data_IF_702495636427
#
_entry.id   IF_702495636427
#
_cell.length_a   1.000
_cell.length_b   1.000
_cell.length_c   1.000
_cell.angle_alpha   90.00
_cell.angle_beta   90.00
_cell.angle_gamma   90.00
#
_symmetry.space_group_name_H-M   'P 1'
#
loop_
_entity.id
_entity.type
_entity.pdbx_description
1 polymer ?
#
# COMPACT_ATOMS: atom_id res chain seq x y z
N UNK A 1 -3.25 1.33 -28.98
CA UNK A 1 -2.17 1.52 -27.69
C UNK A 1 -2.89 0.13 -26.53
N UNK A 2 -2.41 -0.67 -26.33
CA UNK A 2 -2.67 -1.31 -25.48
C UNK A 2 -2.22 -0.52 -24.26
N UNK A 3 -2.91 -0.59 -22.94
CA UNK A 3 -2.98 0.21 -21.88
C UNK A 3 -2.02 -0.46 -21.00
N UNK A 4 -1.26 -0.02 -20.90
CA UNK A 4 0.15 -0.53 -19.83
C UNK A 4 -0.30 -0.92 -18.57
N UNK A 5 0.16 -2.39 -18.13
CA UNK A 5 -0.68 -3.26 -17.24
C UNK A 5 -0.04 -2.59 -16.28
N UNK A 6 -0.39 -2.23 -14.80
CA UNK A 6 0.05 -1.38 -13.95
C UNK A 6 -0.68 -2.04 -12.67
N UNK A 7 0.65 -2.25 -11.82
CA UNK A 7 -0.03 -2.68 -10.11
C UNK A 7 0.50 -1.47 -9.36
N UNK A 8 -0.31 -1.26 -8.23
CA UNK A 8 -0.07 -0.47 -7.40
C UNK A 8 -0.38 -1.10 -5.82
N UNK A 9 0.90 -1.06 -5.15
CA UNK A 9 1.15 -2.12 -3.82
C UNK A 9 0.64 -0.82 -2.32
N UNK A 10 -0.05 -1.61 -1.93
CA UNK A 10 -0.90 -0.50 -0.60
C UNK A 10 -0.10 -1.25 0.89
N UNK A 11 -0.51 -0.60 2.05
CA UNK A 11 -0.05 -1.43 3.20
C UNK A 11 0.92 -2.13 3.49
N UNK A 12 2.22 -1.13 3.12
CA UNK A 12 3.48 -1.58 3.38
C UNK A 12 4.18 -0.68 4.12
N UNK A 13 5.33 -0.89 4.53
CA UNK A 13 6.43 0.47 4.79
C UNK A 13 7.42 0.85 3.78
N UNK A 14 7.08 -0.01 2.56
CA UNK A 14 7.66 0.29 0.93
C UNK A 14 8.55 -0.90 0.89
N UNK A 15 9.29 -0.34 -0.34
CA UNK A 15 10.47 -0.99 -0.24
C UNK A 15 12.15 -0.47 0.11
N UNK A 16 13.56 -0.64 -0.23
CA UNK A 16 13.49 -2.31 0.09
C UNK A 16 13.22 -2.71 1.54
N UNK A 17 12.77 -3.70 1.59
CA UNK A 17 11.90 -4.37 2.88
C UNK A 17 13.48 -4.55 3.97
N UNK A 18 12.70 -3.71 4.77
CA UNK A 18 13.28 -4.06 6.64
C UNK A 18 12.52 -4.11 7.65
N UNK A 19 11.79 -4.51 7.04
CA UNK A 19 10.54 -4.46 8.75
C UNK A 19 9.86 -5.41 8.90
N UNK A 20 9.59 -6.56 7.76
CA UNK A 20 9.06 -7.74 8.14
C UNK A 20 8.36 -8.57 6.89
N UNK A 21 7.17 -9.77 6.80
CA UNK A 21 6.90 -10.20 5.91
C UNK A 21 6.22 -9.91 4.55
N UNK A 22 5.46 -8.86 5.03
CA UNK A 22 4.91 -8.03 3.66
C UNK A 22 5.74 -7.15 3.18
N UNK A 23 7.00 -6.36 3.62
CA UNK A 23 7.97 -5.63 3.13
C UNK A 23 8.31 -6.57 2.15
N UNK A 24 8.92 -7.75 2.66
CA UNK A 24 9.21 -9.07 1.88
C UNK A 24 8.83 -9.41 0.72
N UNK A 25 7.43 -9.99 0.77
CA UNK A 25 6.61 -9.99 -0.39
C UNK A 25 6.70 -9.07 -1.44
N UNK A 26 6.37 -7.56 -1.24
CA UNK A 26 6.14 -6.65 -1.66
C UNK A 26 7.24 -6.32 -2.86
N UNK A 27 8.60 -6.52 -1.85
CA UNK A 27 9.70 -6.48 -2.50
C UNK A 27 9.74 -7.45 -4.33
N UNK A 28 9.96 -8.86 -3.34
CA UNK A 28 9.67 -9.89 -4.52
C UNK A 28 8.79 -9.59 -5.53
N UNK A 29 7.43 -9.31 -4.89
CA UNK A 29 6.40 -9.82 -6.15
C UNK A 29 6.28 -7.87 -7.13
N UNK A 30 6.94 -6.87 -6.61
CA UNK A 30 7.24 -6.51 -7.09
C UNK A 30 7.97 -6.39 -8.35
N UNK A 31 9.60 -6.66 -7.85
CA UNK A 31 10.54 -7.01 -8.88
C UNK A 31 10.01 -8.06 -9.92
N UNK A 32 9.27 -9.07 -9.26
CA UNK A 32 8.81 -10.17 -10.46
C UNK A 32 7.96 -9.75 -11.58
N UNK A 33 7.01 -8.53 -10.83
CA UNK A 33 5.65 -8.21 -12.19
C UNK A 33 6.72 -7.19 -13.03
N UNK A 34 7.61 -6.70 -12.64
CA UNK A 34 8.40 -5.53 -13.16
C UNK A 34 8.95 -6.82 -14.28
N UNK A 35 9.69 -7.48 -13.84
CA UNK A 35 9.80 -8.30 -15.00
C UNK A 35 9.57 -8.89 -16.17
N UNK A 36 7.92 -9.44 -15.62
CA UNK A 36 7.08 -9.49 -16.72
C UNK A 36 6.62 -8.28 -17.35
N UNK A 37 6.98 -7.08 -17.67
CA UNK A 37 6.57 -5.85 -18.01
C UNK A 37 5.70 -5.14 -17.77
N UNK A 38 5.11 -5.37 -16.09
CA UNK A 38 4.30 -4.56 -15.83
C UNK A 38 4.59 -3.44 -15.01
N UNK A 39 4.27 -1.72 -14.95
CA UNK A 39 4.30 -1.29 -14.32
C UNK A 39 3.81 -0.73 -13.10
N UNK A 40 5.16 -0.92 -11.97
CA UNK A 40 4.99 -1.20 -10.72
C UNK A 40 5.06 0.07 -9.77
N UNK A 41 4.18 0.37 -9.10
CA UNK A 41 4.10 1.38 -7.68
C UNK A 41 4.02 0.56 -6.63
N UNK A 42 4.82 1.13 -5.31
CA UNK A 42 5.13 0.82 -4.27
C UNK A 42 4.68 1.91 -3.25
N UNK A 43 3.67 2.04 -2.47
CA UNK A 43 4.15 3.21 -1.47
C UNK A 43 4.82 2.77 -0.52
N UNK A 44 5.71 4.02 0.05
CA UNK A 44 6.89 3.73 1.05
C UNK A 44 6.57 4.77 2.17
N UNK A 45 6.69 4.05 3.26
CA UNK A 45 6.75 5.43 4.53
C UNK A 45 7.67 6.14 4.72
N UNK A 46 8.12 7.40 5.09
CA UNK A 46 9.12 7.75 5.78
C UNK A 46 9.25 8.41 7.00
N UNK A 47 9.83 8.36 7.72
CA UNK A 47 10.02 9.71 8.91
C UNK A 47 10.27 10.89 8.98
N UNK A 48 10.96 11.17 7.85
CA UNK A 48 11.05 12.60 7.50
C UNK A 48 11.48 12.57 5.90
N UNK A 49 10.91 14.10 6.01
CA UNK A 49 10.86 14.43 4.36
C UNK A 49 9.79 15.80 4.10
N UNK A 50 9.81 15.92 3.02
CA UNK A 50 8.67 17.18 2.58
C UNK A 50 7.14 16.74 2.83
N UNK A 51 6.15 17.69 3.23
CA UNK A 51 4.55 17.08 3.36
C UNK A 51 4.34 16.41 2.20
N UNK A 52 4.95 16.46 0.86
CA UNK A 52 4.44 15.88 -0.23
C UNK A 52 5.04 14.91 -0.58
N UNK A 53 4.32 13.91 -1.75
CA UNK A 53 4.68 12.51 -2.20
C UNK A 53 6.13 12.95 -2.89
N UNK A 54 7.24 11.97 -2.58
CA UNK A 54 8.50 11.84 -3.35
C UNK A 54 8.35 10.81 -4.05
N UNK A 55 8.42 10.98 -5.26
CA UNK A 55 8.55 10.16 -6.54
C UNK A 55 10.06 9.31 -6.94
N UNK A 56 10.61 8.53 -6.52
CA UNK A 56 11.56 7.83 -7.14
C UNK A 56 11.36 6.58 -7.94
N UNK A 57 12.81 6.35 -8.10
CA UNK A 57 12.77 4.89 -9.27
C UNK A 57 14.05 3.82 -8.42
N UNK A 58 13.18 3.11 -8.23
CA UNK A 58 13.77 1.97 -7.11
C UNK A 58 14.16 0.95 -7.85
N UNK A 59 15.38 0.58 -8.53
CA UNK A 59 15.37 -0.75 -9.75
C UNK A 59 14.50 -1.28 -10.82
N UNK A 60 13.50 0.04 -11.18
CA UNK A 60 12.76 -0.13 -12.38
C UNK A 60 10.96 -0.42 -11.25
N UNK A 61 10.91 -0.10 -9.95
CA UNK A 61 10.14 0.20 -9.21
C UNK A 61 9.86 1.56 -9.19
N UNK A 62 8.42 2.14 -8.93
CA UNK A 62 7.90 3.59 -8.97
C UNK A 62 7.79 3.73 -7.97
N UNK A 63 8.47 4.12 -6.50
CA UNK A 63 8.28 4.63 -5.15
C UNK A 63 7.39 5.96 -4.91
N UNK A 64 6.27 5.76 -4.61
CA UNK A 64 5.50 7.07 -3.63
C UNK A 64 5.83 6.98 -2.37
N UNK A 65 6.62 8.41 -1.64
CA UNK A 65 6.97 8.41 -0.30
C UNK A 65 6.14 9.36 -0.03
N UNK A 66 5.50 8.62 1.39
CA UNK A 66 4.72 9.85 2.09
C UNK A 66 5.52 10.04 3.50
N UNK A 67 5.46 11.08 4.23
CA UNK A 67 6.14 11.09 5.84
C UNK A 67 5.02 10.66 6.48
N UNK A 68 5.23 10.13 7.50
CA UNK A 68 4.11 9.61 8.54
C UNK A 68 4.59 9.23 10.07
N UNK A 69 3.81 10.52 10.83
CA UNK A 69 4.21 10.35 12.37
C UNK A 69 4.29 9.08 13.04
N UNK A 70 5.34 8.93 14.15
CA UNK A 70 5.01 7.73 14.87
C UNK A 70 3.77 7.26 15.70
N UNK A 71 2.96 6.08 15.50
CA UNK A 71 1.75 5.54 16.19
C UNK A 71 0.52 5.24 15.19
N UNK A 72 -0.15 4.95 15.80
CA UNK A 72 -2.02 4.81 15.20
C UNK A 72 -2.21 5.89 13.81
N UNK A 73 -1.74 7.11 14.41
CA UNK A 73 -2.68 8.11 13.94
C UNK A 73 -1.76 8.40 12.43
N UNK A 74 -0.58 8.24 12.68
CA UNK A 74 0.37 8.51 11.59
C UNK A 74 0.67 7.63 10.72
N UNK A 75 0.01 6.17 11.09
CA UNK A 75 -0.44 5.25 10.12
C UNK A 75 -1.41 5.40 9.50
N UNK A 76 -2.75 5.69 10.19
CA UNK A 76 -3.50 6.03 9.69
C UNK A 76 -3.51 7.05 8.09
N UNK A 77 -3.03 8.38 8.56
CA UNK A 77 -3.23 9.31 7.83
C UNK A 77 -1.87 9.32 6.75
N UNK A 78 -0.87 8.03 6.81
CA UNK A 78 -0.14 7.39 5.88
C UNK A 78 -1.21 6.71 4.57
N UNK A 79 -1.85 6.06 5.45
CA UNK A 79 -2.83 4.98 4.43
C UNK A 79 -3.72 6.26 4.02
N UNK A 80 -4.15 7.38 4.41
CA UNK A 80 -5.16 7.78 3.36
C UNK A 80 -4.49 8.88 2.57
N UNK A 81 -3.21 9.14 2.71
CA UNK A 81 -2.25 9.76 1.82
C UNK A 81 -2.34 9.00 0.31
N UNK A 82 -1.42 7.87 0.71
CA UNK A 82 -1.54 7.02 0.00
C UNK A 82 -2.76 6.25 -0.99
N UNK A 83 -3.86 5.83 -0.19
CA UNK A 83 -5.25 6.02 -1.30
C UNK A 83 -5.73 7.12 -1.57
N UNK A 84 -5.46 8.49 -1.39
CA UNK A 84 -5.78 9.66 -2.13
C UNK A 84 -5.07 9.76 -3.77
N UNK A 85 -3.94 9.20 -3.24
CA UNK A 85 -3.00 9.44 -4.80
C UNK A 85 -3.28 8.00 -5.61
N UNK A 86 -3.48 6.98 -4.91
CA UNK A 86 -4.26 5.77 -5.53
C UNK A 86 -4.64 5.74 -6.26
N UNK A 87 -6.01 6.54 -5.84
CA UNK A 87 -7.26 7.07 -6.40
C UNK A 87 -7.35 7.36 -7.55
N UNK A 88 -6.34 8.53 -8.21
CA UNK A 88 -5.96 9.04 -9.51
C UNK A 88 -5.82 7.86 -10.23
N UNK A 89 -4.71 7.15 -10.05
CA UNK A 89 -4.04 6.33 -10.66
C UNK A 89 -5.02 5.31 -11.48
N UNK A 90 -4.58 4.54 -12.83
CA UNK A 90 -5.48 3.10 -13.23
C UNK A 90 -4.40 1.94 -13.21
N UNK A 91 -4.73 0.97 -12.76
CA UNK A 91 -4.45 -0.32 -12.60
C UNK A 91 -4.73 -1.24 -11.59
N UNK A 92 -4.32 -2.35 -10.97
CA UNK A 92 -4.89 -3.12 -10.30
C UNK A 92 -4.22 -2.55 -9.08
N UNK A 93 -4.82 -2.17 -7.86
CA UNK A 93 -4.74 -2.01 -6.73
C UNK A 93 -4.29 -3.14 -5.46
N UNK A 94 -2.94 -3.43 -5.43
CA UNK A 94 -3.11 -4.67 -4.24
C UNK A 94 -2.36 -3.57 -2.79
N UNK A 95 -3.71 -4.46 -1.89
CA UNK A 95 -4.05 -3.69 -0.67
C UNK A 95 -2.82 -4.90 0.63
N UNK A 96 -2.10 -4.66 1.24
CA UNK A 96 -1.21 -5.73 1.88
C UNK A 96 -1.29 -5.32 3.40
N UNK A 97 -2.14 -6.80 4.14
CA UNK A 97 -2.53 -5.71 5.47
C UNK A 97 -3.67 -5.19 5.73
N UNK A 98 -3.12 -4.88 7.28
CA UNK A 98 -4.85 -4.29 7.27
C UNK A 98 -4.67 -2.30 7.03
N UNK A 99 -5.88 -2.79 6.04
CA UNK A 99 -6.24 -1.43 5.70
C UNK A 99 -7.81 -1.18 5.97
N UNK A 100 -7.65 -0.01 6.37
CA UNK A 100 -9.44 0.41 7.35
C UNK A 100 -10.22 -0.11 5.87
N UNK A 101 -11.20 -0.50 6.17
CA UNK A 101 -12.34 -0.82 5.31
C UNK A 101 -12.98 0.50 4.61
N UNK A 102 -13.16 1.29 5.18
CA UNK A 102 -13.10 2.71 4.39
C UNK A 102 -12.18 3.07 3.09
N UNK A 103 -10.83 2.82 3.85
CA UNK A 103 -9.85 3.13 2.51
C UNK A 103 -10.25 2.50 1.15
N UNK A 104 -10.28 0.52 1.36
CA UNK A 104 -10.96 -0.01 0.65
C UNK A 104 -12.34 -0.23 -0.20
N UNK A 105 -12.90 0.68 0.68
CA UNK A 105 -14.23 0.96 0.15
C UNK A 105 -14.16 1.80 -0.80
N UNK A 106 -13.40 3.40 -0.84
CA UNK A 106 -12.94 4.47 -1.78
C UNK A 106 -11.89 3.78 -2.53
N UNK A 107 -11.33 3.18 -2.86
CA UNK A 107 -10.60 2.40 -3.73
C UNK A 107 -11.23 1.97 -5.22
N UNK A 108 -12.18 1.08 -4.60
CA UNK A 108 -13.61 0.55 -5.00
C UNK A 108 -14.37 1.67 -5.73
N UNK A 109 -14.56 2.59 -5.72
CA UNK A 109 -15.21 3.71 -6.44
C UNK A 109 -14.30 4.17 -7.09
N UNK A 110 -13.07 3.94 -7.40
CA UNK A 110 -12.08 4.29 -8.81
C UNK A 110 -12.54 3.52 -10.16
N UNK A 111 -13.29 2.11 -9.88
CA UNK A 111 -13.45 1.37 -10.79
C UNK A 111 -12.06 0.45 -10.91
N UNK A 112 -11.28 0.25 -10.56
CA UNK A 112 -10.07 -0.29 -10.50
C UNK A 112 -9.93 -1.77 -10.01
N UNK A 113 -9.58 -2.63 -10.44
CA UNK A 113 -9.57 -4.10 -9.90
C UNK A 113 -8.49 -3.83 -8.33
N UNK A 114 -9.52 -4.37 -7.54
CA UNK A 114 -8.85 -4.46 -6.13
C UNK A 114 -8.44 -5.49 -5.41
N UNK A 115 -7.28 -6.41 -5.14
CA UNK A 115 -6.35 -6.82 -4.57
C UNK A 115 -6.32 -7.17 -3.06
N UNK A 116 -7.06 -7.53 -1.93
CA UNK A 116 -6.10 -7.37 -0.85
C UNK A 116 -5.82 -8.57 -0.11
N UNK A 117 -4.51 -8.89 0.53
CA UNK A 117 -3.89 -9.98 1.14
C UNK A 117 -3.93 -9.64 2.46
N UNK A 118 -4.32 -9.92 3.42
CA UNK A 118 -4.21 -9.77 5.14
C UNK A 118 -3.50 -10.20 5.53
N UNK A 119 -2.75 -11.41 5.15
CA UNK A 119 -1.73 -12.35 5.59
C UNK A 119 -2.03 -12.81 7.02
N UNK A 120 -3.02 -12.94 7.83
CA UNK A 120 -4.16 -13.58 9.15
C UNK A 120 -5.29 -12.84 9.27
N UNK A 121 -5.98 -13.20 10.07
CA UNK A 121 -7.42 -13.03 10.51
C UNK A 121 -7.09 -12.62 11.82
N UNK A 122 -6.59 -10.84 12.07
CA UNK A 122 -6.42 -10.36 12.93
C UNK A 122 -7.59 -10.41 14.39
N UNK A 123 -8.74 -10.25 13.27
CA UNK A 123 -9.69 -9.72 14.20
C UNK A 123 -10.59 -11.22 15.15
N UNK A 124 -9.77 -12.45 14.63
CA UNK A 124 -9.87 -13.75 15.51
C UNK A 124 -9.05 -13.90 16.51
N UNK A 125 -7.89 -12.89 16.72
CA UNK A 125 -7.23 -12.93 18.31
C UNK A 125 -8.30 -12.70 19.27
N UNK A 126 -8.07 -13.32 20.54
CA UNK A 126 -8.60 -12.59 21.80
C UNK A 126 -8.44 -11.58 22.24
N UNK A 127 -7.41 -10.22 22.08
CA UNK A 127 -6.57 -9.54 22.10
C UNK A 127 -7.58 -8.05 21.94
N UNK A 128 -8.46 -7.52 20.77
CA UNK A 128 -9.17 -6.68 20.38
C UNK A 128 -10.44 -6.37 21.01
N UNK A 129 -11.03 -5.33 21.51
CA UNK A 129 -12.38 -4.82 21.73
C UNK A 129 -13.04 -4.96 20.70
N UNK A 130 -14.16 -4.73 20.69
CA UNK A 130 -14.90 -4.63 19.17
C UNK A 130 -15.05 -3.59 18.54
N UNK A 131 -14.46 -2.18 18.85
CA UNK A 131 -13.79 -1.09 18.37
C UNK A 131 -13.16 -1.30 17.62
N UNK A 132 -11.92 -2.07 17.99
CA UNK A 132 -10.40 -2.44 17.42
C UNK A 132 -10.71 -3.65 16.27
N UNK A 133 -11.80 -4.16 16.51
CA UNK A 133 -12.63 -4.91 14.87
C UNK A 133 -12.86 -4.66 13.87
N UNK A 134 -12.84 -2.74 13.74
CA UNK A 134 -13.68 -2.32 13.07
C UNK A 134 -13.05 -1.80 12.12
N UNK A 135 -11.40 -1.66 12.87
CA UNK A 135 -10.20 -0.63 12.43
C UNK A 135 -9.08 -2.43 11.75
N UNK A 136 -9.36 -3.43 11.79
CA UNK A 136 -8.75 -4.40 11.63
C UNK A 136 -9.55 -5.85 11.08
#
# INVERSE_FOLDING_TARGET
MSAERSVYILGTRGVPAAHGGFETFAQRFALHMRDKGWAVTVYCQADSGPAGPTIDDWQGIRRVTFVADAGATGTMKFDWACTMHAMKERGVMLVLGYNTALFSALLRLTGNPLLMNMDGIEWKRAKWPWHGRIWL
#
